data_IF_662886965158
#
_entry.id   IF_662886965158
#
_cell.length_a   1.000
_cell.length_b   1.000
_cell.length_c   1.000
_cell.angle_alpha   90.00
_cell.angle_beta   90.00
_cell.angle_gamma   90.00
#
_symmetry.space_group_name_H-M   'P 1'
#
loop_
_entity.id
_entity.type
_entity.pdbx_description
1 polymer ?
#
# COMPACT_ATOMS: atom_id res chain seq x y z
N UNK A 1 44.18 45.18 -64.47
CA UNK A 1 44.95 45.98 -63.41
C UNK A 1 43.54 46.23 -62.37
N UNK A 2 44.31 46.18 -61.44
CA UNK A 2 43.82 46.45 -59.83
C UNK A 2 42.75 47.53 -59.80
N UNK A 3 41.52 47.06 -59.16
CA UNK A 3 41.78 48.05 -57.75
C UNK A 3 39.74 48.32 -58.00
N UNK A 4 39.70 48.36 -56.49
CA UNK A 4 38.23 48.37 -55.37
C UNK A 4 37.44 49.38 -56.19
N UNK A 5 36.20 49.51 -55.74
CA UNK A 5 34.96 50.07 -55.76
C UNK A 5 34.18 50.02 -55.02
N UNK A 6 33.84 51.20 -53.89
CA UNK A 6 32.68 51.54 -52.69
C UNK A 6 31.71 51.30 -52.72
N UNK A 7 30.92 50.98 -52.03
CA UNK A 7 29.42 51.45 -50.92
C UNK A 7 28.18 52.39 -51.63
N UNK A 8 27.21 51.58 -51.28
CA UNK A 8 26.18 52.56 -50.83
C UNK A 8 24.64 53.00 -51.89
N UNK A 9 23.56 52.35 -51.24
CA UNK A 9 22.52 53.19 -51.64
C UNK A 9 21.44 52.75 -50.29
N UNK A 10 21.13 53.48 -49.51
CA UNK A 10 19.77 54.36 -49.29
C UNK A 10 18.73 53.22 -49.85
N UNK A 11 17.35 52.80 -48.63
CA UNK A 11 17.21 53.66 -47.80
C UNK A 11 15.48 54.44 -47.73
N UNK A 12 14.61 53.85 -48.22
CA UNK A 12 13.11 54.68 -47.30
C UNK A 12 12.02 53.22 -47.19
N UNK A 13 11.22 53.75 -46.14
CA UNK A 13 10.65 52.98 -45.09
C UNK A 13 9.03 52.38 -45.94
N UNK A 14 8.34 51.42 -45.51
CA UNK A 14 6.91 51.29 -45.14
C UNK A 14 6.55 50.46 -44.00
N UNK A 15 5.23 51.05 -43.24
CA UNK A 15 4.78 50.14 -42.36
C UNK A 15 4.12 49.29 -42.33
N UNK A 16 4.40 47.96 -41.08
CA UNK A 16 3.40 48.53 -39.84
C UNK A 16 1.42 47.40 -40.53
N UNK A 17 2.15 46.04 -39.85
CA UNK A 17 0.24 45.70 -39.30
C UNK A 17 0.68 44.09 -38.77
N UNK A 18 0.78 43.92 -37.76
CA UNK A 18 0.75 42.89 -36.78
C UNK A 18 -0.33 41.31 -37.36
N UNK A 19 0.06 40.45 -37.17
CA UNK A 19 -0.49 39.56 -36.73
C UNK A 19 -0.20 38.67 -35.09
N UNK A 20 -0.93 38.92 -34.54
CA UNK A 20 -1.33 37.94 -33.09
C UNK A 20 -1.13 36.77 -32.94
N UNK A 21 0.49 36.24 -32.35
CA UNK A 21 0.93 34.98 -31.77
C UNK A 21 0.03 34.34 -31.54
N UNK A 22 -1.15 33.35 -32.03
CA UNK A 22 -1.87 32.47 -30.99
C UNK A 22 -0.84 31.58 -30.35
N UNK A 23 -0.50 31.33 -29.48
CA UNK A 23 -0.41 30.78 -28.28
C UNK A 23 -1.52 29.12 -28.40
N UNK A 24 -0.65 27.97 -28.64
CA UNK A 24 -1.65 27.10 -28.54
C UNK A 24 -1.23 26.58 -26.90
N UNK A 25 -2.24 26.67 -25.80
CA UNK A 25 -2.27 26.15 -25.05
C UNK A 25 -2.35 24.60 -24.62
N UNK A 26 -0.86 24.11 -24.93
CA UNK A 26 -1.63 22.78 -24.25
C UNK A 26 -1.51 22.86 -22.66
N UNK A 27 -2.76 22.10 -22.57
CA UNK A 27 -3.75 21.78 -21.08
C UNK A 27 -2.52 21.05 -20.31
N UNK A 28 -1.50 21.31 -19.52
CA UNK A 28 -0.77 21.11 -18.25
C UNK A 28 -1.54 20.26 -17.86
N UNK A 29 -1.62 18.70 -17.15
CA UNK A 29 -1.99 18.33 -16.82
C UNK A 29 -1.61 19.17 -15.41
N UNK A 30 -1.94 19.23 -13.97
CA UNK A 30 -1.71 19.51 -13.43
C UNK A 30 -0.57 18.93 -12.66
N UNK A 31 0.06 19.51 -11.90
CA UNK A 31 1.59 19.22 -11.61
C UNK A 31 1.23 18.38 -10.36
N UNK A 32 0.67 16.73 -10.41
CA UNK A 32 0.45 16.55 -8.94
C UNK A 32 1.88 16.72 -8.51
N UNK A 33 1.42 17.83 -7.25
CA UNK A 33 2.28 18.58 -6.46
C UNK A 33 3.44 16.88 -6.09
N UNK A 34 4.49 17.16 -6.02
CA UNK A 34 5.45 15.97 -5.25
C UNK A 34 5.88 15.95 -4.03
N UNK A 35 4.39 16.36 -3.41
CA UNK A 35 4.50 16.88 -2.07
C UNK A 35 4.11 15.76 -1.15
N UNK A 36 4.82 14.69 -0.33
CA UNK A 36 4.83 13.83 0.41
C UNK A 36 4.54 14.55 2.44
N UNK A 37 3.67 14.45 2.87
CA UNK A 37 3.48 15.34 4.23
C UNK A 37 4.42 14.19 5.17
N UNK A 38 4.83 14.59 5.57
CA UNK A 38 5.95 13.80 6.76
C UNK A 38 7.34 13.33 6.18
N UNK A 39 8.67 13.48 6.42
CA UNK A 39 9.88 13.20 5.78
C UNK A 39 10.11 13.07 6.99
N UNK A 40 11.34 11.73 7.15
CA UNK A 40 12.70 11.43 8.39
C UNK A 40 13.62 12.99 8.23
N UNK A 41 13.60 12.99 7.07
CA UNK A 41 14.81 14.45 6.67
C UNK A 41 13.88 15.80 7.60
N UNK A 42 12.36 15.92 7.55
CA UNK A 42 12.16 17.07 8.22
C UNK A 42 12.79 17.14 9.65
N UNK A 43 13.33 16.58 10.57
CA UNK A 43 14.40 16.66 11.54
C UNK A 43 15.38 15.72 11.61
N UNK A 44 16.88 16.36 11.09
CA UNK A 44 17.73 16.27 11.10
C UNK A 44 18.80 15.56 12.27
N UNK A 45 18.20 16.09 13.20
CA UNK A 45 18.55 15.76 14.63
C UNK A 45 17.84 14.42 14.54
N UNK A 46 16.80 13.90 14.44
CA UNK A 46 15.98 12.66 14.86
C UNK A 46 16.63 11.46 13.58
N UNK A 47 17.27 12.02 12.23
CA UNK A 47 16.85 11.19 11.04
C UNK A 47 18.81 10.86 11.81
N UNK A 48 19.57 11.53 12.23
CA UNK A 48 20.95 11.78 12.82
C UNK A 48 21.18 10.01 13.34
N UNK A 49 19.60 10.51 14.73
CA UNK A 49 20.00 9.65 15.56
C UNK A 49 19.34 8.04 15.00
N UNK A 50 18.71 7.63 14.58
CA UNK A 50 17.88 6.78 13.70
C UNK A 50 19.45 6.05 12.93
N UNK A 51 19.95 7.11 12.10
CA UNK A 51 21.13 6.67 11.43
C UNK A 51 21.99 5.78 12.32
N UNK A 52 22.98 6.43 13.13
CA UNK A 52 23.54 5.64 14.59
C UNK A 52 22.88 4.62 14.93
N UNK A 53 22.28 4.23 15.05
CA UNK A 53 21.61 2.68 15.57
C UNK A 53 21.10 1.48 14.31
N UNK A 54 21.66 1.65 12.90
CA UNK A 54 21.33 1.24 12.02
C UNK A 54 21.82 -0.14 12.13
N UNK A 55 21.00 -1.20 11.75
CA UNK A 55 21.87 -2.58 11.84
C UNK A 55 21.45 -3.30 10.30
N UNK A 56 22.16 -4.55 10.46
CA UNK A 56 21.67 -5.40 8.91
C UNK A 56 20.30 -5.63 9.09
N UNK A 57 20.26 -5.64 8.14
CA UNK A 57 18.31 -6.19 7.59
C UNK A 57 18.21 -7.29 7.74
N UNK A 58 17.18 -8.11 8.32
CA UNK A 58 17.09 -9.54 7.99
C UNK A 58 17.00 -10.10 7.06
N UNK A 59 16.02 -9.44 5.87
CA UNK A 59 16.20 -9.81 4.34
C UNK A 59 16.95 -9.36 3.26
N UNK A 60 17.05 -7.97 3.10
CA UNK A 60 18.20 -7.30 2.31
C UNK A 60 19.45 -7.45 2.37
N UNK A 61 19.61 -7.87 4.26
CA UNK A 61 21.24 -7.86 4.42
C UNK A 61 22.04 -6.07 3.81
N UNK A 62 21.05 -5.66 3.89
CA UNK A 62 22.34 -4.21 3.89
C UNK A 62 22.10 -3.48 5.11
N UNK A 63 23.13 -2.20 5.72
CA UNK A 63 23.39 -1.68 7.20
C UNK A 63 22.62 -0.90 6.72
N UNK A 64 20.90 -0.36 6.93
CA UNK A 64 20.14 0.17 6.95
C UNK A 64 18.81 -0.03 7.70
N UNK A 65 19.04 -0.88 9.00
CA UNK A 65 17.82 -1.12 9.51
C UNK A 65 17.26 -1.12 10.82
N UNK A 66 16.22 -0.59 11.28
CA UNK A 66 15.78 -0.78 12.59
C UNK A 66 14.97 -1.69 13.12
N UNK A 67 15.43 -2.92 13.58
CA UNK A 67 14.42 -3.36 14.31
C UNK A 67 13.76 -3.04 15.32
N UNK A 68 12.27 -3.71 15.72
CA UNK A 68 11.64 -3.34 16.30
C UNK A 68 11.35 -1.75 16.71
N UNK A 69 10.72 -1.15 15.59
CA UNK A 69 10.60 0.36 15.29
C UNK A 69 9.82 0.69 16.51
N UNK A 70 8.64 0.26 17.14
CA UNK A 70 7.80 0.76 17.96
C UNK A 70 8.54 0.85 19.41
N UNK A 71 9.42 0.76 19.73
CA UNK A 71 10.41 1.23 20.66
C UNK A 71 11.39 2.12 20.65
N UNK A 72 11.71 2.94 19.25
CA UNK A 72 11.96 3.73 18.86
C UNK A 72 11.64 4.96 18.89
N UNK A 73 11.53 6.00 19.71
CA UNK A 73 10.08 7.14 19.59
C UNK A 73 10.61 8.25 18.82
N UNK A 74 11.86 8.36 18.04
CA UNK A 74 11.86 8.80 16.94
C UNK A 74 10.88 8.55 15.71
N UNK A 75 10.23 7.62 16.06
CA UNK A 75 9.54 6.86 14.26
C UNK A 75 8.07 6.91 15.19
N UNK A 76 7.79 7.61 16.15
CA UNK A 76 6.53 7.88 16.83
C UNK A 76 5.75 6.82 17.40
N UNK A 77 4.82 7.07 18.18
CA UNK A 77 4.94 6.14 19.14
C UNK A 77 3.24 5.23 18.85
N UNK A 78 3.44 3.68 18.66
CA UNK A 78 2.33 3.37 17.90
C UNK A 78 1.36 3.03 19.13
N UNK A 79 -0.06 3.42 18.15
CA UNK A 79 -1.32 3.19 19.21
C UNK A 79 -2.16 1.78 18.42
N UNK A 80 -2.56 0.62 19.42
CA UNK A 80 -3.26 -0.18 18.78
C UNK A 80 -4.87 0.39 19.70
N UNK A 81 -5.54 0.96 18.36
CA UNK A 81 -6.78 1.38 18.67
C UNK A 81 -7.35 1.34 17.35
N UNK A 82 -8.49 1.39 16.64
CA UNK A 82 -9.60 1.64 16.40
C UNK A 82 -9.40 3.31 15.64
N UNK A 83 -9.51 3.21 14.41
CA UNK A 83 -8.59 4.61 13.74
C UNK A 83 -7.08 5.24 13.89
N UNK A 84 -6.34 4.13 13.88
CA UNK A 84 -4.95 3.71 14.40
C UNK A 84 -4.45 3.21 13.43
N UNK A 85 -3.38 3.79 12.66
CA UNK A 85 -2.12 2.53 11.26
C UNK A 85 -1.08 2.71 12.25
N UNK A 86 -0.56 1.61 11.93
CA UNK A 86 0.52 1.05 11.88
C UNK A 86 1.49 1.86 10.78
N UNK A 87 0.95 1.03 9.68
CA UNK A 87 1.41 1.20 8.38
C UNK A 87 0.89 2.22 7.16
N UNK A 88 1.14 2.50 6.98
CA UNK A 88 0.41 4.06 6.16
C UNK A 88 1.10 4.99 5.02
N UNK A 89 0.39 4.84 3.89
CA UNK A 89 1.30 5.38 2.86
C UNK A 89 2.48 4.56 2.37
N UNK A 90 2.66 4.74 0.59
CA UNK A 90 3.78 4.13 0.07
C UNK A 90 4.93 4.99 0.45
N UNK A 91 6.27 3.80 0.90
CA UNK A 91 7.52 4.79 0.71
C UNK A 91 8.18 5.80 -0.06
N UNK A 92 7.46 5.58 -0.94
CA UNK A 92 8.30 6.85 -2.80
C UNK A 92 9.48 6.46 -2.39
N UNK A 93 9.86 5.24 -3.06
CA UNK A 93 11.62 4.94 -2.72
C UNK A 93 11.95 4.53 -4.54
N UNK A 94 13.06 4.36 -5.06
CA UNK A 94 13.46 3.77 -6.09
C UNK A 94 13.37 2.42 -6.00
N UNK A 95 12.57 1.79 -7.04
CA UNK A 95 12.36 0.33 -7.67
C UNK A 95 13.08 0.19 -8.77
N UNK A 96 13.92 -0.84 -9.18
CA UNK A 96 14.47 -1.51 -10.55
C UNK A 96 13.73 -2.04 -11.43
N UNK A 97 12.31 -2.52 -11.31
CA UNK A 97 11.21 -2.94 -12.35
C UNK A 97 9.88 -2.12 -11.85
N UNK A 98 9.32 -1.74 -13.14
CA UNK A 98 8.01 -1.19 -12.93
C UNK A 98 6.66 -2.27 -12.37
N UNK A 99 7.02 -3.34 -11.93
CA UNK A 99 6.06 -4.26 -11.52
C UNK A 99 6.57 -4.72 -10.40
N UNK A 100 7.52 -4.13 -9.25
CA UNK A 100 7.65 -3.96 -8.41
C UNK A 100 6.93 -3.36 -7.43
N UNK A 101 6.24 -3.99 -6.76
CA UNK A 101 5.63 -3.25 -5.11
C UNK A 101 6.42 -2.77 -4.24
N UNK A 102 5.96 -1.10 -4.21
CA UNK A 102 6.78 -0.13 -3.11
C UNK A 102 6.34 -0.74 -1.67
N UNK A 103 6.90 -1.01 -0.71
CA UNK A 103 6.67 -1.39 0.55
C UNK A 103 5.66 -0.14 1.34
N UNK A 104 5.33 -0.50 2.25
CA UNK A 104 4.33 0.21 3.03
C UNK A 104 5.00 1.22 3.90
N UNK A 105 4.92 2.56 4.52
CA UNK A 105 5.84 3.18 5.15
C UNK A 105 5.30 3.19 6.78
N UNK A 106 6.13 2.80 7.52
CA UNK A 106 6.27 2.73 8.79
C UNK A 106 5.80 4.30 9.14
N UNK A 107 4.30 4.63 9.54
CA UNK A 107 4.27 5.79 10.25
C UNK A 107 2.73 5.41 11.24
N UNK A 108 3.29 5.51 12.41
CA UNK A 108 2.03 5.20 13.53
C UNK A 108 1.18 6.60 13.70
N UNK A 109 0.10 6.64 13.43
CA UNK A 109 -0.81 7.83 12.98
C UNK A 109 -2.64 7.41 13.30
N UNK A 110 -3.32 8.44 13.60
CA UNK A 110 -4.44 8.08 13.87
C UNK A 110 -4.91 8.51 11.72
N UNK A 111 -6.33 7.82 11.59
CA UNK A 111 -6.25 8.25 10.33
C UNK A 111 -7.25 9.65 9.98
N UNK A 112 -7.36 10.61 11.25
CA UNK A 112 -7.44 12.11 11.33
C UNK A 112 -6.03 12.73 11.27
N UNK A 113 -5.45 12.31 11.77
CA UNK A 113 -4.58 13.48 11.97
C UNK A 113 -3.77 12.63 10.96
N UNK A 114 -3.39 12.39 10.11
CA UNK A 114 -2.88 11.84 8.90
C UNK A 114 -3.55 12.90 7.83
N UNK A 115 -5.15 12.50 7.69
CA UNK A 115 -5.37 13.59 6.85
C UNK A 115 -5.35 15.08 7.04
N UNK A 116 -5.07 15.54 8.75
CA UNK A 116 -5.37 16.96 9.07
C UNK A 116 -3.63 16.94 8.70
N UNK A 117 -2.58 16.14 8.68
CA UNK A 117 -0.85 16.74 7.84
C UNK A 117 -1.43 16.21 6.88
N UNK A 118 -2.45 16.33 5.85
CA UNK A 118 -2.49 16.41 4.50
C UNK A 118 -1.90 15.17 3.55
N UNK A 119 -2.31 14.42 3.96
CA UNK A 119 -2.71 12.64 2.93
C UNK A 119 -3.64 12.92 2.24
N UNK A 120 -3.44 12.41 1.31
CA UNK A 120 -5.24 11.78 0.65
C UNK A 120 -5.63 10.54 0.93
N UNK A 121 -6.20 10.71 1.83
CA UNK A 121 -6.52 9.11 2.38
C UNK A 121 -8.06 9.36 3.05
N UNK A 122 -8.85 10.57 2.34
CA UNK A 122 -10.00 10.64 2.63
C UNK A 122 -10.75 10.32 1.19
N UNK A 123 -11.27 9.26 1.55
CA UNK A 123 -11.82 8.15 0.42
C UNK A 123 -12.84 9.08 -0.44
N UNK A 124 -13.78 9.44 0.02
CA UNK A 124 -14.63 10.35 -0.71
C UNK A 124 -13.95 11.36 -1.24
N UNK A 125 -12.76 11.77 -1.31
CA UNK A 125 -11.66 12.87 -2.10
C UNK A 125 -10.94 12.41 -2.97
N UNK A 126 -10.75 11.02 -2.99
CA UNK A 126 -10.06 10.44 -4.35
C UNK A 126 -10.91 10.28 -5.42
N UNK A 127 -9.96 10.53 -6.62
CA UNK A 127 -10.51 10.29 -8.21
C UNK A 127 -11.77 9.26 -8.41
N UNK A 128 -12.79 9.86 -8.85
CA UNK A 128 -13.57 8.87 -9.13
C UNK A 128 -13.36 7.45 -9.72
N UNK A 129 -12.48 7.63 -10.52
CA UNK A 129 -12.06 6.15 -11.25
C UNK A 129 -11.30 5.27 -9.82
N UNK A 130 -10.40 5.68 -9.15
CA UNK A 130 -9.89 4.74 -7.61
C UNK A 130 -10.94 4.59 -6.88
N UNK A 131 -12.30 5.34 -5.82
CA UNK A 131 -13.37 5.01 -5.65
C UNK A 131 -14.38 3.84 -6.77
N UNK A 132 -14.32 3.99 -7.56
CA UNK A 132 -15.29 2.69 -8.49
C UNK A 132 -14.14 1.62 -8.08
N UNK A 133 -13.27 1.91 -8.57
CA UNK A 133 -12.22 0.58 -8.50
C UNK A 133 -11.79 -0.02 -7.36
N UNK A 134 -11.84 0.72 -6.16
CA UNK A 134 -11.94 -0.13 -5.07
C UNK A 134 -12.76 -1.02 -4.05
N UNK A 135 -13.76 -0.46 -4.42
CA UNK A 135 -15.34 -0.99 -4.58
C UNK A 135 -15.04 -2.30 -4.94
N UNK A 136 -14.28 -2.51 -6.40
CA UNK A 136 -14.13 -3.68 -7.06
C UNK A 136 -12.75 -4.11 -6.79
N UNK A 137 -11.55 -4.17 -6.05
CA UNK A 137 -10.56 -4.53 -5.98
C UNK A 137 -10.40 -5.07 -4.40
N UNK A 138 -11.09 -4.33 -3.25
CA UNK A 138 -11.22 -4.44 -1.83
C UNK A 138 -12.49 -4.39 -1.71
N UNK A 139 -13.52 -5.49 -2.27
CA UNK A 139 -15.07 -5.14 -2.15
C UNK A 139 -15.63 -5.57 -0.71
N UNK A 140 -15.39 -6.20 0.28
CA UNK A 140 -15.10 -6.86 2.06
C UNK A 140 -14.61 -5.37 2.28
N UNK A 141 -13.76 -4.84 2.42
CA UNK A 141 -12.93 -3.82 3.15
C UNK A 141 -13.64 -2.99 2.66
N UNK A 142 -14.43 -2.22 1.57
CA UNK A 142 -15.50 -1.31 1.39
C UNK A 142 -16.88 -1.58 1.96
N UNK A 143 -17.34 -2.57 1.99
CA UNK A 143 -18.52 -2.88 2.82
C UNK A 143 -18.71 -2.67 4.30
N UNK A 144 -17.61 -2.72 4.78
CA UNK A 144 -17.19 -3.22 6.23
C UNK A 144 -16.75 -1.65 6.91
N UNK A 145 -16.74 -0.49 5.92
CA UNK A 145 -16.11 0.69 6.35
C UNK A 145 -16.59 1.46 5.52
N UNK A 146 -16.48 1.67 4.46
CA UNK A 146 -17.09 3.01 3.41
C UNK A 146 -18.41 2.85 3.41
N UNK A 147 -19.08 2.01 3.00
CA UNK A 147 -20.88 1.85 2.85
C UNK A 147 -21.12 1.56 4.64
N UNK A 148 -20.81 1.50 5.03
CA UNK A 148 -21.15 2.13 6.56
C UNK A 148 -21.15 3.02 6.95
N UNK A 149 -20.38 4.38 6.29
CA UNK A 149 -20.47 5.76 6.42
C UNK A 149 -18.97 5.88 6.86
N UNK A 150 -17.91 4.86 7.10
CA UNK A 150 -16.53 5.53 7.20
C UNK A 150 -15.70 6.33 6.06
N UNK A 151 -14.75 7.17 6.13
CA UNK A 151 -14.31 7.44 4.98
C UNK A 151 -12.60 8.32 5.04
N UNK A 152 -12.34 7.54 5.70
CA UNK A 152 -10.51 7.48 6.10
C UNK A 152 -10.65 6.54 6.32
N UNK A 153 -8.97 5.91 5.95
CA UNK A 153 -8.70 4.70 5.64
C UNK A 153 -6.92 5.06 5.61
N UNK A 154 -6.41 3.96 6.37
CA UNK A 154 -5.01 3.36 6.75
C UNK A 154 -4.01 3.78 5.23
N UNK A 155 -4.86 4.14 4.01
CA UNK A 155 -3.97 3.95 3.11
C UNK A 155 -3.94 5.47 1.94
N UNK A 156 -2.81 5.93 1.51
CA UNK A 156 -3.49 7.44 0.22
C UNK A 156 -3.64 6.52 -0.80
N UNK A 157 -4.63 7.42 -1.37
CA UNK A 157 -4.82 7.09 -3.18
C UNK A 157 -4.19 6.62 -4.13
N UNK A 158 -2.31 7.32 -3.68
CA UNK A 158 -1.62 6.68 -4.31
C UNK A 158 -0.57 4.69 -4.10
N UNK A 159 -1.07 4.99 -2.73
CA UNK A 159 -0.85 3.78 -2.17
C UNK A 159 -1.57 2.82 -2.34
N UNK A 160 -3.23 3.21 -2.95
CA UNK A 160 -4.31 1.89 -2.99
C UNK A 160 -3.68 2.29 -4.67
N UNK A 161 -3.39 2.73 -5.33
CA UNK A 161 -2.97 2.44 -7.08
C UNK A 161 -2.47 1.44 -6.93
N UNK A 162 -0.78 1.57 -6.23
CA UNK A 162 0.14 0.47 -6.40
C UNK A 162 -0.58 -0.85 -5.58
N UNK A 163 -1.48 -1.05 -4.99
CA UNK A 163 -1.75 -1.68 -4.20
C UNK A 163 -3.07 -2.41 -5.30
N UNK A 164 -3.69 -1.83 -6.01
CA UNK A 164 -4.76 -2.36 -7.16
C UNK A 164 -3.73 -2.86 -8.14
N UNK A 165 -2.84 -2.47 -8.66
CA UNK A 165 -1.58 -3.54 -9.76
C UNK A 165 -1.27 -4.45 -9.39
N UNK A 166 -1.24 -4.31 -8.01
CA UNK A 166 -0.33 -5.64 -7.47
C UNK A 166 -1.41 -7.01 -7.19
N UNK A 167 -3.29 -6.36 -6.73
CA UNK A 167 -4.11 -7.44 -6.08
C UNK A 167 -4.65 -8.30 -7.73
N UNK A 168 -4.35 -7.48 -8.57
CA UNK A 168 -4.99 -7.86 -9.98
C UNK A 168 -4.20 -8.24 -10.50
N UNK A 169 -3.10 -8.28 -10.45
CA UNK A 169 -2.10 -9.90 -11.04
C UNK A 169 -1.84 -10.83 -10.28
N UNK A 170 -3.40 -11.09 -8.97
CA UNK A 170 -3.61 -12.47 -8.53
C UNK A 170 -3.98 -13.65 -9.64
N UNK A 171 -3.25 -14.17 -10.48
CA UNK A 171 -3.89 -15.08 -11.10
C UNK A 171 -5.13 -16.08 -11.13
N UNK A 172 -6.38 -16.69 -11.24
CA UNK A 172 -7.48 -17.37 -11.23
C UNK A 172 -8.56 -16.78 -11.74
N UNK A 173 -9.35 -17.98 -12.18
CA UNK A 173 -10.61 -18.01 -12.62
C UNK A 173 -12.05 -17.99 -11.38
N UNK A 174 -11.64 -18.42 -10.21
CA UNK A 174 -12.39 -18.14 -9.12
C UNK A 174 -12.40 -17.75 -8.68
N UNK A 175 -13.46 -16.54 -8.18
CA UNK A 175 -14.00 -15.61 -7.72
C UNK A 175 -13.55 -15.33 -6.00
N UNK A 176 -14.26 -16.23 -5.59
CA UNK A 176 -14.30 -16.24 -4.07
C UNK A 176 -12.56 -17.03 -3.30
N UNK A 177 -11.45 -17.16 -4.15
CA UNK A 177 -10.24 -16.95 -4.01
C UNK A 177 -9.49 -15.68 -4.45
N UNK A 178 -10.32 -15.37 -5.25
CA UNK A 178 -9.35 -13.72 -5.67
C UNK A 178 -10.05 -12.90 -4.31
N UNK A 179 -10.62 -12.61 -4.31
CA UNK A 179 -11.42 -12.00 -3.05
C UNK A 179 -11.08 -11.89 -1.89
N UNK A 180 -10.92 -12.81 -1.40
CA UNK A 180 -10.80 -13.35 -0.21
C UNK A 180 -9.02 -13.11 -0.05
N UNK A 181 -7.99 -13.51 -1.39
CA UNK A 181 -6.50 -13.12 -1.56
C UNK A 181 -6.66 -11.69 -1.73
N UNK A 182 -7.49 -11.04 -2.20
CA UNK A 182 -7.17 -9.44 -2.67
C UNK A 182 -7.72 -8.55 -0.97
N UNK A 183 -8.71 -9.49 0.02
CA UNK A 183 -9.19 -8.54 0.81
C UNK A 183 -7.96 -8.67 1.90
N UNK A 184 -6.78 -9.93 2.13
CA UNK A 184 -6.17 -9.71 2.70
C UNK A 184 -4.86 -8.64 2.83
N UNK A 185 -4.14 -8.37 1.66
CA UNK A 185 -4.11 -7.23 1.19
C UNK A 185 -4.41 -5.97 1.56
N UNK A 186 -5.40 -6.07 1.18
CA UNK A 186 -6.50 -4.69 1.21
C UNK A 186 -6.92 -3.89 2.75
N UNK A 187 -6.86 -5.17 3.18
CA UNK A 187 -6.77 -5.06 5.15
C UNK A 187 -5.45 -4.83 5.61
N UNK A 188 -4.74 -5.26 5.49
CA UNK A 188 -3.06 -4.99 5.86
C UNK A 188 -2.93 -3.16 5.32
N UNK A 189 -3.16 -2.95 3.83
CA UNK A 189 -2.48 -1.80 3.33
C UNK A 189 -3.94 -0.80 3.95
N UNK A 190 -4.76 -1.08 3.83
CA UNK A 190 -6.01 0.11 3.77
C UNK A 190 -7.17 -0.20 4.83
N UNK A 191 -6.96 -0.59 5.59
CA UNK A 191 -7.49 -0.80 7.26
C UNK A 191 -7.74 0.61 8.06
N UNK A 192 -8.59 0.76 8.01
CA UNK A 192 -8.78 1.93 9.64
C UNK A 192 -8.18 1.67 10.82
N UNK A 193 -7.75 0.59 11.09
CA UNK A 193 -7.69 0.02 11.87
C UNK A 193 -6.45 -1.18 12.33
N UNK A 194 -6.05 -0.69 11.15
CA UNK A 194 -4.38 -1.83 10.82
C UNK A 194 -3.41 -2.08 11.69
N UNK A 195 -3.07 -0.90 12.60
CA UNK A 195 -2.35 -0.92 14.30
C UNK A 195 -2.71 -1.94 15.26
N UNK A 196 -4.18 -2.73 15.06
CA UNK A 196 -4.65 -3.45 15.66
C UNK A 196 -4.72 -5.10 15.04
N UNK A 197 -3.33 -5.19 14.16
CA UNK A 197 -3.64 -6.48 13.74
C UNK A 197 -2.40 -6.98 12.99
N UNK A 198 -1.39 -5.57 13.09
CA UNK A 198 -0.01 -5.40 12.33
C UNK A 198 1.32 -5.06 13.65
N UNK A 199 2.05 -5.91 13.48
CA UNK A 199 3.36 -5.41 14.46
C UNK A 199 4.10 -5.70 13.45
N UNK A 200 5.00 -4.49 13.14
CA UNK A 200 6.16 -3.91 12.06
C UNK A 200 7.17 -4.36 13.13
N UNK A 201 8.07 -5.27 12.63
CA UNK A 201 9.42 -5.92 13.21
C UNK A 201 10.51 -5.31 12.78
N UNK A 202 10.68 -4.72 11.34
CA UNK A 202 12.00 -3.96 10.97
C UNK A 202 11.66 -3.01 9.75
N UNK A 203 12.25 -1.91 10.32
CA UNK A 203 12.08 -0.85 8.97
C UNK A 203 13.43 -0.31 8.70
N UNK A 204 13.65 -0.12 7.12
CA UNK A 204 14.68 0.18 5.82
C UNK A 204 14.73 1.38 6.21
N UNK A 205 15.60 2.57 6.53
CA UNK A 205 15.93 3.60 6.52
C UNK A 205 16.13 4.00 4.98
N UNK A 206 15.61 4.33 3.91
CA UNK A 206 15.64 4.51 2.78
C UNK A 206 15.34 6.18 1.98
N UNK A 207 16.32 6.35 0.97
CA UNK A 207 16.28 7.88 0.49
C UNK A 207 15.18 7.73 -0.18
N UNK A 208 14.21 9.06 -0.95
CA UNK A 208 13.44 8.92 -1.91
C UNK A 208 13.91 8.87 -3.12
N UNK A 209 12.79 8.43 -4.12
CA UNK A 209 12.66 8.54 -5.42
C UNK A 209 13.04 9.62 -6.33
N UNK A 210 13.40 9.92 -7.58
CA UNK A 210 13.55 10.80 -8.36
C UNK A 210 12.83 12.19 -8.07
N UNK A 211 11.77 11.89 -7.40
CA UNK A 211 10.36 13.04 -7.51
C UNK A 211 10.38 13.34 -5.83
N UNK A 212 11.47 13.01 -5.00
CA UNK A 212 11.60 12.85 -3.69
C UNK A 212 13.36 12.92 -3.10
N UNK A 213 13.79 13.30 -3.74
CA UNK A 213 15.20 13.06 -3.28
C UNK A 213 15.68 13.69 -2.44
N UNK A 214 15.00 15.09 -1.63
CA UNK A 214 15.48 15.63 -0.16
C UNK A 214 14.81 14.76 0.65
N UNK A 215 14.12 14.06 0.54
CA UNK A 215 12.81 12.76 1.61
C UNK A 215 14.20 11.61 2.14
N UNK A 216 13.17 11.05 3.05
CA UNK A 216 13.81 9.76 3.78
C UNK A 216 12.82 8.86 4.22
N UNK A 217 12.44 7.82 4.18
CA UNK A 217 11.37 7.17 4.52
C UNK A 217 12.13 5.88 5.17
N UNK A 218 10.90 5.32 6.38
CA UNK A 218 10.94 3.89 6.96
C UNK A 218 10.22 2.85 6.26
N UNK A 219 10.63 2.85 5.04
CA UNK A 219 10.01 1.57 4.21
C UNK A 219 9.72 0.26 5.54
N UNK A 220 8.50 -0.44 5.35
CA UNK A 220 8.68 -1.64 6.43
C UNK A 220 9.29 -2.93 5.53
N UNK A 221 10.45 -3.33 6.44
CA UNK A 221 11.25 -4.17 5.57
C UNK A 221 10.53 -5.69 6.63
N UNK A 222 10.21 -5.79 7.02
CA UNK A 222 9.36 -6.88 7.84
C UNK A 222 8.24 -6.81 8.61
N UNK A 223 6.98 -7.07 8.92
CA UNK A 223 5.98 -7.47 9.38
C UNK A 223 5.11 -8.75 9.86
N UNK A 224 4.68 -8.70 11.05
CA UNK A 224 3.65 -9.89 11.55
C UNK A 224 2.43 -9.13 11.22
N UNK A 225 1.66 -9.77 10.41
CA UNK A 225 0.31 -9.71 10.42
C UNK A 225 -1.02 -11.12 11.08
N UNK A 226 -1.28 -10.62 11.79
CA UNK A 226 -2.41 -11.79 12.67
C UNK A 226 -3.51 -11.41 12.29
N UNK A 227 -4.41 -12.77 11.62
CA UNK A 227 -5.49 -13.21 11.05
C UNK A 227 -6.27 -14.16 11.93
N UNK A 228 -7.34 -14.22 11.59
CA UNK A 228 -8.76 -14.82 12.26
C UNK A 228 -8.26 -16.49 11.87
N UNK A 229 -8.47 -17.59 12.83
CA UNK A 229 -7.79 -19.00 12.69
C UNK A 229 -9.02 -19.21 11.80
N UNK A 230 -10.31 -18.94 11.39
CA UNK A 230 -11.25 -19.72 10.42
C UNK A 230 -10.57 -18.95 8.76
N UNK A 231 -10.46 -18.27 8.76
CA UNK A 231 -9.88 -17.27 7.44
C UNK A 231 -8.13 -17.96 7.06
N UNK A 232 -7.24 -18.25 8.13
CA UNK A 232 -5.87 -18.99 7.52
C UNK A 232 -6.38 -20.03 7.18
N UNK A 233 -7.03 -21.31 8.41
CA UNK A 233 -7.64 -22.42 7.68
C UNK A 233 -8.52 -22.60 5.93
N UNK A 234 -9.14 -21.28 6.42
CA UNK A 234 -10.09 -21.52 4.81
C UNK A 234 -9.70 -20.79 3.58
N UNK A 235 -8.72 -20.10 3.30
CA UNK A 235 -8.46 -19.79 2.59
C UNK A 235 -7.92 -20.24 1.57
N UNK A 236 -6.87 -21.62 1.95
CA UNK A 236 -6.50 -22.74 1.02
C UNK A 236 -7.71 -23.54 0.05
N UNK A 237 -8.58 -23.52 1.22
CA UNK A 237 -9.24 -24.44 0.22
C UNK A 237 -10.19 -23.99 -0.44
N UNK A 238 -10.52 -22.15 -0.41
CA UNK A 238 -10.98 -21.94 -1.55
C UNK A 238 -10.56 -21.41 -2.67
N UNK A 239 -9.30 -22.29 -2.92
CA UNK A 239 -8.13 -21.50 -3.62
C UNK A 239 -7.45 -22.81 -4.34
N UNK A 240 -7.49 -23.81 -4.06
CA UNK A 240 -7.22 -25.03 -3.89
C UNK A 240 -7.45 -25.87 -5.29
N UNK A 241 -8.54 -26.06 -5.41
CA UNK A 241 -9.79 -26.53 -6.65
C UNK A 241 -9.44 -25.73 -8.03
N UNK A 242 -8.87 -24.88 -7.91
CA UNK A 242 -8.72 -23.14 -8.90
C UNK A 242 -7.30 -24.26 -9.89
N UNK A 243 -7.76 -24.71 -11.40
CA UNK A 243 -6.95 -24.89 -12.26
C UNK A 243 -5.24 -23.85 -12.25
N UNK A 244 -5.37 -22.95 -11.89
CA UNK A 244 -4.28 -21.64 -11.98
C UNK A 244 -3.70 -21.49 -10.36
N UNK A 245 -4.79 -21.81 -9.70
CA UNK A 245 -3.64 -22.57 -7.75
C UNK A 245 -2.14 -22.70 -7.70
N UNK A 246 -1.38 -23.45 -8.37
CA UNK A 246 -0.39 -23.96 -8.66
C UNK A 246 0.09 -22.78 -9.70
N UNK A 247 -0.31 -21.66 -10.26
CA UNK A 247 0.62 -21.06 -10.37
C UNK A 247 1.03 -19.46 -8.99
N UNK A 248 -0.12 -19.57 -8.57
CA UNK A 248 0.46 -18.96 -7.01
C UNK A 248 1.36 -19.62 -6.28
N UNK A 249 1.33 -20.75 -5.48
CA UNK A 249 1.84 -21.59 -5.48
C UNK A 249 2.13 -23.28 -4.95
N UNK A 250 2.72 -24.09 -5.44
CA UNK A 250 3.05 -25.18 -5.02
C UNK A 250 2.87 -26.38 -4.32
N UNK A 251 2.62 -27.43 -3.92
CA UNK A 251 2.94 -28.24 -2.68
C UNK A 251 4.24 -28.49 -2.51
N UNK A 252 5.37 -28.57 -3.38
CA UNK A 252 6.69 -28.83 -3.70
C UNK A 252 7.29 -27.79 -2.50
N UNK A 253 6.82 -26.26 -2.57
CA UNK A 253 7.30 -25.00 -2.01
C UNK A 253 6.40 -25.18 -0.76
N UNK A 254 6.59 -26.15 0.07
CA UNK A 254 5.18 -26.53 1.40
C UNK A 254 4.15 -25.42 1.46
N UNK A 255 3.47 -25.10 0.11
CA UNK A 255 1.76 -24.75 -0.17
C UNK A 255 0.93 -25.76 -0.22
N UNK A 256 0.45 -26.72 1.48
CA UNK A 256 -0.35 -27.50 2.04
C UNK A 256 -1.48 -27.00 2.49
N UNK A 257 -1.09 -25.83 3.02
CA UNK A 257 -2.30 -25.32 3.70
C UNK A 257 -2.02 -23.44 3.86
N UNK A 258 -3.51 -22.64 4.07
CA UNK A 258 -3.32 -21.32 4.28
C UNK A 258 -2.05 -20.65 4.43
N UNK A 259 -1.19 -21.11 5.33
CA UNK A 259 0.19 -20.65 6.17
C UNK A 259 0.85 -20.41 5.42
N UNK A 260 1.02 -21.86 4.27
CA UNK A 260 2.06 -21.97 3.09
C UNK A 260 2.08 -21.25 2.36
N UNK A 261 0.47 -21.21 1.99
CA UNK A 261 0.16 -19.99 0.66
C UNK A 261 0.38 -18.64 1.31
N UNK A 262 0.06 -17.82 2.48
CA UNK A 262 0.52 -16.50 3.05
C UNK A 262 2.17 -16.58 3.08
N UNK A 263 2.99 -17.63 3.67
CA UNK A 263 4.93 -17.55 3.65
C UNK A 263 4.82 -17.45 2.42
N UNK A 264 4.24 -18.08 1.31
CA UNK A 264 4.91 -17.91 -0.19
C UNK A 264 4.46 -16.30 -0.58
N UNK A 265 3.55 -15.80 -0.50
CA UNK A 265 3.10 -14.84 -1.01
C UNK A 265 3.49 -13.27 -0.36
N UNK A 266 3.69 -13.73 1.08
CA UNK A 266 4.33 -13.00 2.28
C UNK A 266 5.87 -13.00 1.95
N UNK A 267 6.83 -13.71 1.06
CA UNK A 267 8.21 -14.14 1.20
C UNK A 267 8.63 -12.31 0.70
N UNK A 268 9.81 -12.12 1.46
CA UNK A 268 10.38 -11.16 1.02
C UNK A 268 11.14 -11.39 -0.96
N UNK A 269 10.37 -10.21 -1.43
CA UNK A 269 11.10 -9.93 -2.94
C UNK A 269 10.89 -8.62 -3.17
N UNK A 270 11.74 -7.78 -2.71
CA UNK A 270 12.21 -6.36 -2.88
C UNK A 270 12.51 -6.60 -4.40
N UNK A 271 12.22 -5.09 -4.84
CA UNK A 271 12.66 -5.09 -6.88
C UNK A 271 12.72 -6.57 -7.40
N UNK A 272 11.51 -6.95 -7.16
CA UNK A 272 11.11 -8.14 -8.11
C UNK A 272 9.37 -8.18 -8.16
N UNK A 273 9.08 -9.34 -8.76
CA UNK A 273 7.72 -9.55 -8.95
C UNK A 273 6.98 -10.47 -7.07
N UNK A 274 6.58 -9.49 -6.47
CA UNK A 274 6.27 -10.72 -5.06
C UNK A 274 6.10 -9.68 -3.84
N UNK A 275 6.06 -9.97 -3.06
CA UNK A 275 6.04 -9.21 -1.50
C UNK A 275 7.51 -7.87 -1.59
N UNK A 276 6.84 -6.46 -1.40
CA UNK A 276 7.94 -6.04 -1.30
C UNK A 276 8.71 -6.04 0.26
N UNK A 277 8.43 -6.11 0.78
CA UNK A 277 8.90 -6.72 2.18
C UNK A 277 8.32 -8.27 3.14
N UNK A 278 9.12 -8.86 4.01
CA UNK A 278 8.38 -10.17 4.81
C UNK A 278 7.11 -9.73 5.23
N UNK A 279 6.25 -10.53 4.76
CA UNK A 279 5.64 -10.53 5.40
C UNK A 279 5.01 -11.94 6.30
N UNK A 280 5.10 -11.91 7.69
CA UNK A 280 4.36 -13.36 8.45
C UNK A 280 3.22 -13.34 8.65
N UNK A 281 2.71 -14.55 8.66
CA UNK A 281 1.32 -14.57 9.11
C UNK A 281 1.39 -15.60 10.10
N UNK A 282 0.55 -15.18 10.98
CA UNK A 282 -0.10 -15.70 12.48
C UNK A 282 -1.66 -15.27 12.96
N UNK A 283 -1.78 -15.87 13.95
CA UNK A 283 -3.35 -16.19 14.26
C UNK A 283 -3.25 -15.20 15.04
N UNK A 284 -4.67 -14.28 15.37
CA UNK A 284 -4.89 -13.28 16.42
C UNK A 284 -4.41 -14.17 17.80
N UNK A 285 -4.98 -15.43 18.12
CA UNK A 285 -4.92 -15.90 19.58
C UNK A 285 -3.39 -15.55 19.92
N UNK A 286 -2.05 -15.36 19.20
CA UNK A 286 -0.90 -15.48 19.08
C UNK A 286 -0.75 -14.04 19.34
N UNK A 287 -1.19 -13.37 19.89
CA UNK A 287 -0.58 -11.23 19.39
C UNK A 287 -0.37 -11.06 20.42
N UNK A 288 0.51 -10.45 21.33
CA UNK A 288 0.91 -9.98 22.56
C UNK A 288 -0.20 -9.47 23.29
N UNK A 289 -0.46 -9.70 24.32
CA UNK A 289 -1.97 -8.95 25.54
C UNK A 289 -1.33 -7.65 25.48
N UNK A 290 -0.99 -6.86 25.07
CA UNK A 290 -0.71 -5.70 25.44
C UNK A 290 -1.90 -4.61 25.41
N UNK A 291 -2.67 -5.16 24.16
CA UNK A 291 -4.32 -4.32 24.53
C UNK A 291 -4.84 -4.89 25.52
N UNK A 292 -5.51 -3.45 25.92
CA UNK A 292 -6.59 -3.16 26.87
C UNK A 292 -7.78 -4.24 26.83
N UNK A 293 -8.34 -5.02 27.82
CA UNK A 293 -10.00 -5.97 27.66
C UNK A 293 -10.56 -5.58 26.81
N UNK A 294 -10.78 -4.05 26.84
CA UNK A 294 -12.51 -3.83 26.02
C UNK A 294 -12.28 -3.87 24.43
N UNK A 295 -10.64 -3.50 23.65
CA UNK A 295 -9.82 -3.48 22.43
C UNK A 295 -10.13 -5.38 22.01
N UNK A 296 -9.49 -5.96 23.33
CA UNK A 296 -9.54 -7.28 23.03
C UNK A 296 -10.72 -8.13 22.24
N UNK A 297 -11.72 -7.43 23.02
CA UNK A 297 -13.33 -8.12 22.82
C UNK A 297 -13.82 -7.27 21.82
N UNK A 298 -13.11 -6.49 21.06
CA UNK A 298 -13.48 -5.54 19.82
C UNK A 298 -12.55 -5.90 18.54
N UNK A 299 -11.50 -6.47 18.86
CA UNK A 299 -11.10 -7.56 17.64
C UNK A 299 -11.48 -8.91 17.70
N UNK A 300 -11.89 -9.76 18.86
CA UNK A 300 -12.40 -11.16 18.68
C UNK A 300 -13.57 -11.02 17.82
N UNK A 301 -14.45 -9.73 18.27
CA UNK A 301 -16.33 -9.52 17.44
C UNK A 301 -15.81 -9.21 16.10
N UNK A 302 -15.12 -8.68 15.81
CA UNK A 302 -14.38 -7.88 14.68
C UNK A 302 -13.81 -9.43 13.37
N UNK A 303 -12.97 -10.10 14.33
CA UNK A 303 -12.05 -11.31 13.69
C UNK A 303 -13.89 -12.06 13.40
N UNK A 304 -14.49 -12.35 14.41
CA UNK A 304 -15.86 -13.26 14.32
C UNK A 304 -16.54 -12.53 13.47
N UNK A 305 -17.14 -11.52 13.56
CA UNK A 305 -17.74 -10.70 12.29
C UNK A 305 -17.42 -11.15 10.70
N UNK A 306 -15.90 -11.18 10.64
CA UNK A 306 -14.93 -11.13 9.27
C UNK A 306 -15.14 -12.93 9.18
N UNK A 307 -15.42 -13.79 9.60
CA UNK A 307 -15.57 -15.20 9.82
C UNK A 307 -16.99 -15.77 9.33
N UNK A 308 -18.27 -15.19 10.16
CA UNK A 308 -19.36 -15.16 9.45
C UNK A 308 -19.75 -14.46 8.44
N UNK A 309 -19.36 -13.10 8.19
CA UNK A 309 -19.64 -12.94 6.68
C UNK A 309 -18.94 -13.88 5.42
N UNK A 310 -18.03 -14.52 5.85
CA UNK A 310 -17.50 -15.30 4.83
C UNK A 310 -18.32 -16.44 5.24
N UNK A 311 -18.85 -16.89 6.27
CA UNK A 311 -19.50 -17.94 5.75
C UNK A 311 -21.16 -17.84 5.79
N UNK A 312 -21.22 -16.75 5.55
CA UNK A 312 -22.71 -15.98 4.94
C UNK A 312 -22.60 -16.10 3.42
N UNK A 313 -21.55 -14.92 2.93
CA UNK A 313 -21.13 -15.25 1.33
C UNK A 313 -20.90 -16.77 0.87
N UNK A 314 -19.82 -17.43 1.62
CA UNK A 314 -20.03 -18.86 1.06
C UNK A 314 -21.45 -19.45 0.49
N UNK A 315 -22.13 -19.76 2.06
CA UNK A 315 -23.56 -20.00 2.02
C UNK A 315 -24.39 -19.49 1.19
N UNK A 316 -24.13 -18.43 0.50
CA UNK A 316 -24.85 -17.39 -0.59
C UNK A 316 -24.62 -18.02 -2.05
N UNK A 317 -23.38 -18.22 -2.31
CA UNK A 317 -22.87 -18.63 -3.52
C UNK A 317 -23.07 -20.35 -3.31
N UNK A 318 -23.12 -21.01 -2.22
CA UNK A 318 -23.73 -22.30 -2.49
C UNK A 318 -25.11 -22.40 -2.83
N UNK A 319 -26.27 -21.95 -2.36
CA UNK A 319 -27.08 -21.74 -2.60
C UNK A 319 -27.94 -21.14 -3.87
N UNK A 320 -27.00 -20.50 -4.48
CA UNK A 320 -27.02 -19.94 -5.84
C UNK A 320 -26.55 -20.86 -6.81
N UNK A 321 -25.37 -21.90 -6.32
CA UNK A 321 -24.98 -22.64 -7.04
C UNK A 321 -26.05 -24.34 -7.11
N UNK A 322 -26.65 -24.47 -6.13
CA UNK A 322 -27.95 -25.11 -5.73
C UNK A 322 -29.14 -25.18 -6.42
N UNK A 323 -29.56 -24.06 -6.75
CA UNK A 323 -30.79 -23.52 -6.57
C UNK A 323 -31.34 -22.13 -8.16
N UNK A 324 -29.83 -22.37 -8.50
CA UNK A 324 -29.90 -21.54 -9.78
C UNK A 324 -29.85 -21.57 -10.83
N UNK A 325 -29.81 -23.20 -10.93
CA UNK A 325 -30.40 -24.27 -12.42
C UNK A 325 -31.82 -24.01 -12.06
N UNK A 326 -32.78 -23.41 -12.98
CA UNK A 326 -33.72 -23.59 -13.51
C UNK A 326 -34.05 -22.94 -15.02
#
# INVERSE_FOLDING_TARGET
MRVFALASLVGVAQAASSSTSGSIASSGVSSASSYVPWSLADNATNLALLRSQLTMCTYSKVEECIQDPETVAELGTLFRSPGYCAAFDSSYINITTGMAAIPNRYYPTSIEDAYDAGFSNKFSEWSDANREQFEVDCPILYNDTIAQGDDMLCCTESQYTGLSTQVRMIPGLCSACKENLRNIFCQMTCSPNNSMFLDVNEVRIMPGDDEHEDQVFPAIEELTYYVGEDWIRDIYDFCEDDSSFSLLCNPNQDCNDGFGLMNYMGKYAFNSIGSPLQINVTTMAKQPETLTIPERTLILATALKYSQLQAVVALQEMMTTLFGRN
#
